data_IF_651139306644
#
_entry.id   IF_651139306644
#
_cell.length_a   1.000
_cell.length_b   1.000
_cell.length_c   1.000
_cell.angle_alpha   90.00
_cell.angle_beta   90.00
_cell.angle_gamma   90.00
#
_symmetry.space_group_name_H-M   'P 1'
#
loop_
_entity.id
_entity.type
_entity.pdbx_description
1 polymer ?
#
# COMPACT_ATOMS: atom_id res chain seq x y z
N UNK A 1 1.68 1.49 -25.01
CA UNK A 1 2.78 0.99 -23.57
C UNK A 1 2.87 -0.08 -24.59
N UNK A 2 3.81 -1.02 -24.23
CA UNK A 2 4.22 -2.23 -24.40
C UNK A 2 4.39 -2.53 -22.76
N UNK A 3 3.58 -3.31 -22.11
CA UNK A 3 3.25 -3.33 -21.00
C UNK A 3 3.59 -4.54 -20.38
N UNK A 4 4.51 -5.03 -19.75
CA UNK A 4 4.84 -6.50 -19.33
C UNK A 4 3.58 -6.56 -18.23
N UNK A 5 3.29 -7.88 -17.65
CA UNK A 5 2.38 -8.61 -17.25
C UNK A 5 2.34 -7.70 -15.66
N UNK A 6 4.13 -7.95 -14.89
CA UNK A 6 4.16 -7.20 -14.04
C UNK A 6 3.77 -5.47 -14.00
N UNK A 7 3.71 -4.81 -15.01
CA UNK A 7 3.88 -3.69 -15.23
C UNK A 7 2.20 -3.34 -15.17
N UNK A 8 1.29 -4.40 -15.85
CA UNK A 8 0.15 -4.61 -15.59
C UNK A 8 -0.45 -4.48 -14.57
N UNK A 9 -0.11 -5.53 -13.29
CA UNK A 9 -0.72 -5.91 -12.10
C UNK A 9 -0.19 -4.98 -11.49
N UNK A 10 0.84 -3.81 -10.98
CA UNK A 10 1.18 -2.04 -10.89
C UNK A 10 0.00 -1.95 -11.37
N UNK A 11 -0.17 -1.69 -12.50
CA UNK A 11 -1.54 -0.23 -12.40
C UNK A 11 -2.84 -1.06 -12.00
N UNK A 12 -3.06 -2.16 -11.82
CA UNK A 12 -4.67 -2.59 -11.34
C UNK A 12 -4.42 -2.50 -9.46
N UNK A 13 -2.93 -2.69 -9.01
CA UNK A 13 -2.61 -2.71 -7.39
C UNK A 13 -2.82 -1.14 -7.77
N UNK A 14 -2.52 -0.34 -8.43
CA UNK A 14 -2.96 1.37 -8.02
C UNK A 14 -4.05 1.84 -8.30
N UNK A 15 -4.89 1.37 -9.41
CA UNK A 15 -6.39 1.24 -9.70
C UNK A 15 -7.19 0.90 -7.97
N UNK A 16 -6.88 -0.34 -7.71
CA UNK A 16 -7.44 -1.01 -6.36
C UNK A 16 -7.48 0.05 -5.06
N UNK A 17 -6.06 0.70 -5.32
CA UNK A 17 -6.03 1.41 -4.06
C UNK A 17 -6.81 2.96 -4.09
N UNK A 18 -6.88 3.63 -5.61
CA UNK A 18 -7.89 4.57 -5.84
C UNK A 18 -9.62 4.55 -5.63
N UNK A 19 -9.62 3.34 -6.01
CA UNK A 19 -11.05 2.51 -5.85
C UNK A 19 -11.58 2.61 -4.50
N UNK A 20 -10.25 1.71 -2.94
CA UNK A 20 -10.24 1.75 -1.76
C UNK A 20 -10.37 3.23 -1.20
N UNK A 21 -9.68 4.35 -1.44
CA UNK A 21 -9.59 5.61 -1.24
C UNK A 21 -10.76 6.32 -1.25
N UNK A 22 -11.57 6.12 -2.55
CA UNK A 22 -13.16 7.11 -3.27
C UNK A 22 -13.84 5.84 -1.93
N UNK A 23 -13.65 4.83 -1.80
CA UNK A 23 -14.48 4.04 -0.85
C UNK A 23 -14.54 4.77 0.98
N UNK A 24 -13.30 4.89 0.96
CA UNK A 24 -13.00 5.57 2.33
C UNK A 24 -13.50 6.93 2.34
N UNK A 25 -13.42 7.99 1.73
CA UNK A 25 -13.98 9.22 0.50
C UNK A 25 -15.90 9.42 1.45
N UNK A 26 -16.59 8.24 1.08
CA UNK A 26 -17.59 8.19 1.31
C UNK A 26 -18.04 7.42 3.15
N UNK A 27 -16.93 7.69 3.69
CA UNK A 27 -16.84 6.97 5.41
C UNK A 27 -17.54 5.45 5.22
N UNK A 28 -16.73 4.87 4.21
CA UNK A 28 -17.17 3.68 4.36
C UNK A 28 -15.57 2.89 5.25
N UNK A 29 -15.90 2.19 6.20
CA UNK A 29 -14.88 1.31 6.82
C UNK A 29 -14.17 0.20 5.66
N UNK A 30 -13.09 0.41 5.47
CA UNK A 30 -11.98 -0.72 4.30
C UNK A 30 -11.94 -2.09 4.89
N UNK A 31 -11.93 -2.81 3.91
CA UNK A 31 -11.61 -4.56 4.28
C UNK A 31 -10.44 -4.29 4.10
N UNK A 32 -9.56 -6.30 4.55
CA UNK A 32 -8.33 -6.53 4.08
C UNK A 32 -7.95 -6.19 2.64
N UNK A 33 -8.89 -6.50 1.59
CA UNK A 33 -7.61 -6.50 0.25
C UNK A 33 -7.42 -5.00 0.13
N UNK A 34 -8.47 -3.84 0.66
CA UNK A 34 -8.75 -2.22 0.34
C UNK A 34 -7.67 -1.12 1.02
N UNK A 35 -7.11 -1.97 2.55
CA UNK A 35 -6.43 -1.72 3.50
C UNK A 35 -4.91 -2.14 2.62
N UNK A 36 -4.48 -3.16 2.48
CA UNK A 36 -3.26 -3.87 1.43
C UNK A 36 -3.17 -2.90 0.42
N UNK A 37 -4.04 -2.82 -0.19
CA UNK A 37 -4.04 -1.98 -1.74
C UNK A 37 -3.51 -0.09 -1.46
N UNK A 38 -4.35 0.24 -0.24
CA UNK A 38 -3.72 1.59 -0.23
C UNK A 38 -2.33 1.96 0.61
N UNK A 39 -1.71 0.73 1.64
CA UNK A 39 -0.68 0.65 2.12
C UNK A 39 0.69 0.38 0.69
N UNK A 40 0.61 -0.31 -0.03
CA UNK A 40 1.12 -1.27 -1.32
C UNK A 40 0.98 0.07 -2.08
N UNK A 41 0.54 0.57 -2.54
CA UNK A 41 0.27 2.28 -3.57
C UNK A 41 0.90 3.30 -2.81
N UNK A 42 0.77 3.41 -1.80
CA UNK A 42 1.58 4.28 -0.59
C UNK A 42 3.15 3.63 -0.60
N UNK A 43 3.54 2.73 -0.70
CA UNK A 43 5.13 2.55 -1.05
C UNK A 43 5.48 2.67 -2.43
N UNK A 44 4.59 2.27 -3.40
CA UNK A 44 5.19 2.30 -5.00
C UNK A 44 5.22 3.60 -4.90
N UNK A 45 4.39 4.85 -4.72
CA UNK A 45 4.94 5.93 -4.85
C UNK A 45 5.72 6.78 -4.05
N UNK A 46 5.67 6.43 -2.86
CA UNK A 46 7.11 6.90 -2.56
C UNK A 46 8.62 6.18 -2.81
N UNK A 47 8.27 5.07 -3.42
CA UNK A 47 9.46 4.54 -4.38
C UNK A 47 10.09 5.39 -5.14
N UNK A 48 8.85 5.65 -6.32
CA UNK A 48 8.72 6.67 -7.21
C UNK A 48 9.20 8.03 -6.76
N UNK A 49 8.85 9.03 -5.63
CA UNK A 49 9.73 9.64 -4.82
C UNK A 49 10.44 9.88 -4.68
N UNK A 50 11.32 8.67 -4.64
CA UNK A 50 12.91 8.77 -4.40
C UNK A 50 12.97 8.97 -2.65
N UNK A 51 12.31 8.46 -1.69
CA UNK A 51 12.29 7.96 -0.59
C UNK A 51 12.97 6.57 -0.52
N UNK A 52 14.02 7.19 0.96
CA UNK A 52 14.44 5.49 1.38
C UNK A 52 13.30 4.43 1.67
N UNK A 53 14.32 3.22 1.47
CA UNK A 53 13.51 1.83 2.19
C UNK A 53 12.74 2.60 3.56
N UNK A 54 13.86 2.35 4.33
CA UNK A 54 13.65 2.93 5.95
C UNK A 54 12.27 3.57 6.18
N UNK A 55 11.78 4.99 5.40
CA UNK A 55 11.28 5.61 5.15
C UNK A 55 9.86 5.22 4.83
N UNK A 56 9.90 3.98 3.93
CA UNK A 56 8.59 3.63 3.60
C UNK A 56 8.04 2.49 4.32
N UNK A 57 9.19 1.79 5.32
CA UNK A 57 8.91 0.76 6.51
C UNK A 57 7.92 1.74 7.38
N UNK A 58 8.53 2.89 7.87
CA UNK A 58 7.90 3.65 8.75
C UNK A 58 6.81 4.46 8.31
N UNK A 59 6.37 4.79 7.41
CA UNK A 59 5.51 5.64 6.70
C UNK A 59 4.53 4.61 6.81
N UNK A 60 4.76 3.52 6.09
CA UNK A 60 3.55 2.81 5.78
C UNK A 60 2.81 2.20 6.97
N UNK A 61 3.43 2.28 8.25
CA UNK A 61 2.51 2.07 9.67
C UNK A 61 1.64 3.39 9.86
N UNK A 62 1.80 4.98 8.88
CA UNK A 62 0.98 5.70 9.74
C UNK A 62 -0.09 6.09 8.42
N UNK A 63 -0.57 5.16 7.12
CA UNK A 63 -1.21 5.59 6.71
C UNK A 63 -2.69 5.45 6.49
N UNK A 64 -2.94 4.48 7.63
CA UNK A 64 -4.51 3.32 7.98
C UNK A 64 -4.31 3.79 9.65
N UNK A 65 -5.00 4.08 10.21
CA UNK A 65 -5.52 3.57 11.46
C UNK A 65 -6.48 2.85 11.88
N UNK A 66 -7.12 2.39 13.04
CA UNK A 66 -7.82 1.03 13.34
C UNK A 66 -9.67 1.67 12.72
N UNK A 67 -9.63 2.99 13.00
CA UNK A 67 -11.26 3.49 12.48
C UNK A 67 -11.12 3.06 11.18
N UNK A 68 -10.47 3.62 10.02
CA UNK A 68 -10.46 3.56 8.82
C UNK A 68 -10.64 1.92 8.17
N UNK A 69 -10.68 1.09 8.89
CA UNK A 69 -10.48 -0.12 8.74
C UNK A 69 -11.57 -1.32 9.47
N UNK A 70 -12.11 -2.08 8.56
CA UNK A 70 -13.26 -2.97 9.75
C UNK A 70 -12.73 -4.19 10.87
N UNK A 71 -13.60 -4.18 11.86
CA UNK A 71 -13.01 -4.97 12.55
C UNK A 71 -11.96 -5.90 11.97
N UNK A 72 -11.31 -6.60 13.19
CA UNK A 72 -10.18 -7.72 12.70
C UNK A 72 -9.57 -7.80 11.82
N UNK A 73 -9.23 -6.63 10.77
CA UNK A 73 -8.59 -6.16 9.74
C UNK A 73 -6.95 -5.65 10.18
N UNK A 74 -7.00 -5.24 11.25
CA UNK A 74 -5.09 -4.69 11.69
C UNK A 74 -4.65 -6.06 12.23
N UNK A 75 -5.72 -7.15 12.89
CA UNK A 75 -4.82 -8.22 13.18
C UNK A 75 -4.58 -9.30 12.40
N UNK A 76 -5.42 -9.43 10.89
CA UNK A 76 -5.17 -10.10 9.82
C UNK A 76 -4.01 -9.74 9.07
N UNK A 77 -3.59 -8.79 9.16
CA UNK A 77 -2.56 -7.16 8.40
C UNK A 77 -1.39 -7.57 9.39
N UNK A 78 -0.61 -8.81 9.49
CA UNK A 78 0.69 -8.93 9.81
C UNK A 78 1.88 -7.85 9.33
N UNK A 79 1.85 -7.80 7.74
CA UNK A 79 2.85 -7.77 7.15
C UNK A 79 2.00 -6.78 5.59
N UNK A 80 2.57 -5.85 4.99
CA UNK A 80 2.21 -5.94 3.78
C UNK A 80 3.49 -5.45 2.95
N UNK A 81 4.00 -6.83 1.72
CA UNK A 81 5.18 -6.58 0.76
C UNK A 81 5.14 -6.29 0.44
N UNK A 82 6.12 -5.12 -1.06
CA UNK A 82 5.76 -4.73 -1.77
C UNK A 82 7.11 -4.60 -2.53
N UNK A 83 7.55 -5.55 -3.81
CA UNK A 83 8.70 -4.65 -4.47
C UNK A 83 8.12 -2.99 -5.46
N UNK A 84 9.28 -2.67 -5.40
CA UNK A 84 9.28 -1.40 -5.80
C UNK A 84 10.92 -0.58 -6.39
N UNK A 85 10.47 0.43 -7.34
CA UNK A 85 11.36 0.87 -8.15
C UNK A 85 12.17 1.93 -7.23
N UNK A 86 13.06 1.60 -7.05
CA UNK A 86 13.73 3.25 -6.68
C UNK A 86 14.90 3.74 -7.33
N UNK A 87 15.43 5.30 -7.26
CA UNK A 87 16.23 5.16 -7.69
C UNK A 87 17.78 4.45 -8.24
N UNK A 88 17.83 4.32 -7.25
CA UNK A 88 19.07 2.96 -6.88
C UNK A 88 19.00 1.37 -7.45
N UNK A 89 17.56 1.34 -7.79
CA UNK A 89 16.91 0.03 -8.46
C UNK A 89 15.96 -0.93 -7.73
N UNK A 90 15.20 -2.35 -7.76
CA UNK A 90 13.95 -2.84 -7.11
C UNK A 90 14.68 -3.32 -5.88
N UNK A 91 13.70 -2.86 -4.88
CA UNK A 91 13.69 -3.39 -3.95
C UNK A 91 12.30 -4.00 -3.12
N UNK A 92 12.36 -4.91 -2.02
CA UNK A 92 11.35 -5.46 -1.39
C UNK A 92 11.34 -4.25 -0.20
N UNK A 93 10.24 -3.78 -0.23
CA UNK A 93 9.74 -3.17 1.11
C UNK A 93 8.84 -3.79 2.08
N UNK A 94 8.86 -3.96 3.44
CA UNK A 94 8.16 -4.63 4.07
C UNK A 94 7.83 -4.05 5.34
N UNK A 95 6.47 -3.45 5.24
CA UNK A 95 5.96 -2.94 6.38
C UNK A 95 5.22 -3.84 7.19
N UNK A 96 5.89 -3.85 8.69
CA UNK A 96 5.02 -5.10 9.60
C UNK A 96 3.76 -4.32 10.56
N UNK A 97 2.96 -4.54 10.51
CA UNK A 97 1.89 -4.34 11.59
C UNK A 97 1.53 -2.76 11.15
N UNK A 98 0.93 -3.02 9.62
CA UNK A 98 0.88 -1.59 9.34
C UNK A 98 -0.76 -0.88 10.07
N UNK A 99 -0.80 -1.49 10.79
CA UNK A 99 -2.10 -0.63 11.58
C UNK A 99 -2.27 -1.06 13.35
N UNK A 100 -1.94 -0.15 13.83
CA UNK A 100 -1.91 -0.18 15.12
C UNK A 100 -2.97 -0.62 15.50
#
# INVERSE_FOLDING_TARGET
>A
MRLTPHEQERLLLSYAAELARRRRGRGVRLNHPEAVAIIADHILEGARDGRSVAELMASGCDVLTRDDVMEGVPEMLSDVQVEATFPDGTKLVTVHHPIA
#
